data_IF_852720384786
#
_entry.id   IF_852720384786
#
_cell.length_a   1.000
_cell.length_b   1.000
_cell.length_c   1.000
_cell.angle_alpha   90.00
_cell.angle_beta   90.00
_cell.angle_gamma   90.00
#
_symmetry.space_group_name_H-M   'P 1'
#
loop_
_entity.id
_entity.type
_entity.pdbx_description
1 polymer ?
#
# COMPACT_ATOMS: atom_id res chain seq x y z
N UNK A 1 56.00 -16.81 -9.38
CA UNK A 1 54.93 -17.02 -9.86
C UNK A 1 54.14 -16.06 -8.54
N UNK A 2 53.77 -14.71 -9.06
CA UNK A 2 53.13 -14.13 -7.91
C UNK A 2 51.46 -14.10 -8.59
N UNK A 3 50.77 -15.01 -7.48
CA UNK A 3 49.45 -14.82 -7.60
C UNK A 3 48.92 -13.41 -6.80
N UNK A 4 48.58 -12.69 -7.58
CA UNK A 4 47.29 -11.53 -7.28
C UNK A 4 46.17 -11.89 -6.32
N UNK A 5 46.21 -11.96 -4.97
CA UNK A 5 44.66 -11.81 -4.48
C UNK A 5 43.59 -10.81 -5.24
N UNK A 6 43.11 -11.01 -6.12
CA UNK A 6 42.01 -9.94 -6.22
C UNK A 6 40.68 -10.53 -5.40
N UNK A 7 41.03 -9.60 -4.05
CA UNK A 7 39.94 -9.44 -3.10
C UNK A 7 38.98 -8.80 -3.98
N UNK A 8 37.44 -8.87 -4.41
CA UNK A 8 36.85 -8.16 -4.72
C UNK A 8 35.85 -7.64 -3.89
N UNK A 9 36.08 -6.10 -2.84
CA UNK A 9 35.35 -5.75 -2.36
C UNK A 9 33.71 -5.52 -3.09
N UNK A 10 33.07 -6.86 -2.38
CA UNK A 10 31.78 -5.96 -2.65
C UNK A 10 31.32 -5.17 -2.08
N UNK A 11 31.76 -3.97 -2.60
CA UNK A 11 30.79 -2.98 -1.85
C UNK A 11 29.35 -2.90 -2.13
N UNK A 12 28.70 -3.24 -1.49
CA UNK A 12 26.80 -3.58 -1.06
C UNK A 12 26.42 -1.54 -1.13
N UNK A 13 25.98 -1.59 -1.83
CA UNK A 13 25.31 0.24 -2.37
C UNK A 13 24.64 0.29 -0.65
N UNK A 14 25.04 1.18 -0.17
CA UNK A 14 24.56 1.74 1.89
C UNK A 14 23.01 1.64 1.24
N UNK A 15 22.50 2.37 0.25
CA UNK A 15 21.29 2.83 -0.02
C UNK A 15 20.21 1.98 -0.07
N UNK A 16 20.49 0.54 0.19
CA UNK A 16 19.24 -0.49 -0.09
C UNK A 16 18.50 -0.82 0.77
N UNK A 17 18.56 -0.76 2.04
CA UNK A 17 18.19 -1.00 3.03
C UNK A 17 17.48 0.07 3.72
N UNK A 18 16.03 0.43 3.62
CA UNK A 18 15.02 1.82 4.33
C UNK A 18 15.15 1.29 5.57
N UNK A 19 15.35 2.98 6.01
CA UNK A 19 15.24 2.99 7.76
C UNK A 19 14.30 1.99 8.23
N UNK A 20 14.27 1.47 9.36
CA UNK A 20 13.45 0.73 9.58
C UNK A 20 12.20 1.23 10.67
N UNK A 21 12.76 2.59 10.97
CA UNK A 21 11.18 3.17 11.44
C UNK A 21 10.12 3.48 10.37
N UNK A 22 10.83 3.91 8.75
CA UNK A 22 10.02 4.14 7.49
C UNK A 22 9.32 3.22 7.11
N UNK A 23 10.46 1.35 7.13
CA UNK A 23 9.58 0.26 6.61
C UNK A 23 8.70 0.20 7.47
N UNK A 24 8.84 -0.21 9.03
CA UNK A 24 7.89 -0.09 10.12
C UNK A 24 6.06 0.67 9.22
N UNK A 25 6.15 1.35 9.24
CA UNK A 25 5.59 3.00 8.86
C UNK A 25 4.78 2.46 7.74
N UNK A 26 5.78 2.26 6.73
CA UNK A 26 5.16 1.42 5.40
C UNK A 26 4.00 0.66 5.76
N UNK A 27 4.56 -0.53 6.36
CA UNK A 27 4.17 -1.73 6.85
C UNK A 27 2.37 -1.44 7.50
N UNK A 28 2.27 -0.70 8.50
CA UNK A 28 1.37 -0.77 9.25
C UNK A 28 0.50 0.10 8.49
N UNK A 29 0.98 1.25 7.59
CA UNK A 29 -0.13 1.59 6.78
C UNK A 29 -0.41 0.82 5.60
N UNK A 30 -0.15 -0.43 4.88
CA UNK A 30 -0.72 -1.23 4.50
C UNK A 30 -1.89 -2.41 5.26
N UNK A 31 -1.16 -2.93 6.37
CA UNK A 31 -2.06 -3.61 6.90
C UNK A 31 -3.06 -2.72 7.37
N UNK A 32 -3.17 -1.49 7.68
CA UNK A 32 -4.73 -0.75 8.16
C UNK A 32 -5.53 -1.04 6.79
N UNK A 33 -5.29 -0.77 5.36
CA UNK A 33 -5.82 -1.40 4.00
C UNK A 33 -6.23 -2.28 3.91
N UNK A 34 -5.44 -2.77 4.53
CA UNK A 34 -5.66 -4.54 3.95
C UNK A 34 -6.86 -4.78 5.34
N UNK A 35 -7.03 -4.98 6.43
CA UNK A 35 -7.62 -5.06 7.30
C UNK A 35 -9.37 -4.52 7.38
N UNK A 36 -9.34 -2.85 6.83
CA UNK A 36 -10.20 -2.14 6.23
C UNK A 36 -10.83 -2.29 5.23
N UNK A 37 -10.12 -3.27 4.20
CA UNK A 37 -10.73 -3.74 2.60
C UNK A 37 -11.29 -4.61 3.04
N UNK A 38 -10.91 -5.72 3.73
CA UNK A 38 -11.12 -6.88 4.99
C UNK A 38 -12.61 -6.90 5.43
N UNK A 39 -12.73 -5.71 6.38
CA UNK A 39 -13.99 -5.53 7.20
C UNK A 39 -14.54 -5.06 6.36
N UNK A 40 -15.03 -4.93 4.80
CA UNK A 40 -15.88 -4.11 3.90
C UNK A 40 -16.32 -5.07 3.23
N UNK A 41 -15.67 -6.20 2.89
CA UNK A 41 -15.74 -7.73 2.44
C UNK A 41 -16.58 -8.28 3.09
N UNK A 42 -16.44 -8.26 4.50
CA UNK A 42 -16.86 -9.49 5.50
C UNK A 42 -18.28 -9.20 6.00
N UNK A 43 -18.40 -7.52 5.77
CA UNK A 43 -19.70 -6.72 6.62
C UNK A 43 -20.85 -6.91 5.39
N UNK A 44 -21.69 -7.90 5.79
CA UNK A 44 -23.01 -7.88 4.91
C UNK A 44 -23.87 -6.22 5.04
N UNK A 45 -24.35 -5.76 4.17
CA UNK A 45 -25.10 -4.57 4.25
C UNK A 45 -24.32 -3.01 5.07
N UNK A 46 -23.32 -3.45 4.95
CA UNK A 46 -21.98 -2.09 5.00
C UNK A 46 -22.55 -1.05 4.03
N UNK A 47 -23.88 -1.08 2.64
CA UNK A 47 -23.53 -0.30 2.08
C UNK A 47 -22.92 -0.35 1.15
N UNK A 48 -21.51 -0.87 0.86
CA UNK A 48 -20.64 -0.61 -0.45
C UNK A 48 -21.15 -1.83 -1.57
N UNK A 49 -21.38 -0.94 -2.43
CA UNK A 49 -21.53 -1.96 -4.07
C UNK A 49 -20.14 -1.85 -5.26
N UNK A 50 -20.36 -3.09 -5.42
CA UNK A 50 -19.47 -3.59 -6.49
C UNK A 50 -19.80 -2.59 -7.56
N UNK A 51 -19.18 -2.25 -8.35
CA UNK A 51 -19.26 -1.31 -9.48
C UNK A 51 -18.65 0.13 -9.10
N UNK A 52 -20.03 0.54 -7.79
CA UNK A 52 -20.21 1.91 -7.33
C UNK A 52 -18.86 2.36 -6.32
N UNK A 53 -19.02 1.75 -5.18
CA UNK A 53 -17.79 1.79 -3.92
C UNK A 53 -16.51 0.72 -4.62
N UNK A 54 -16.23 -0.09 -5.28
CA UNK A 54 -15.33 -0.60 -5.77
C UNK A 54 -15.64 -0.89 -6.91
N UNK A 55 -14.15 -1.08 -7.85
CA UNK A 55 -14.25 -1.74 -9.01
C UNK A 55 -12.67 -2.72 -9.62
N UNK A 56 -12.90 -3.31 -10.51
CA UNK A 56 -11.36 -3.59 -10.93
C UNK A 56 -10.95 -3.00 -12.29
N UNK A 57 -9.88 -2.52 -12.67
CA UNK A 57 -9.63 -2.27 -13.92
C UNK A 57 -9.40 -3.63 -14.96
N UNK A 58 -9.57 -3.37 -16.38
CA UNK A 58 -9.04 -4.52 -17.22
C UNK A 58 -7.84 -5.35 -16.49
N UNK A 59 -6.92 -4.38 -16.42
CA UNK A 59 -5.33 -4.75 -15.88
C UNK A 59 -5.41 -5.82 -14.37
N UNK A 60 -6.87 -5.57 -13.64
CA UNK A 60 -6.89 -6.11 -12.32
C UNK A 60 -5.80 -5.07 -10.77
N UNK A 61 -6.05 -3.50 -11.35
CA UNK A 61 -6.27 -2.49 -10.30
C UNK A 61 -7.18 -2.79 -9.91
N UNK A 62 -7.27 -2.41 -8.48
CA UNK A 62 -8.75 -1.97 -7.49
C UNK A 62 -8.69 -0.60 -7.84
N UNK A 63 -9.79 -0.36 -7.72
CA UNK A 63 -10.28 0.95 -7.96
C UNK A 63 -11.38 1.19 -6.88
N UNK A 64 -11.02 2.45 -6.10
CA UNK A 64 -12.27 2.78 -5.13
C UNK A 64 -12.93 3.83 -5.71
N UNK A 65 -14.09 3.97 -5.12
CA UNK A 65 -14.97 4.97 -5.13
C UNK A 65 -14.92 5.61 -3.92
N UNK A 66 -15.94 6.87 -3.95
CA UNK A 66 -15.73 8.07 -2.64
C UNK A 66 -15.93 7.19 -1.08
N UNK A 67 -16.65 6.60 -1.56
CA UNK A 67 -17.53 6.21 0.13
C UNK A 67 -16.57 5.33 0.32
N UNK A 68 -15.94 4.54 -0.09
CA UNK A 68 -14.83 3.26 -0.05
C UNK A 68 -13.93 4.01 0.96
N UNK A 69 -12.74 5.13 0.02
CA UNK A 69 -12.02 5.76 0.41
C UNK A 69 -12.23 6.74 1.39
N UNK A 70 -13.86 7.45 1.88
CA UNK A 70 -14.08 8.03 3.05
C UNK A 70 -13.85 7.39 4.20
N UNK A 71 -14.04 5.87 4.10
CA UNK A 71 -14.29 4.83 5.42
C UNK A 71 -12.53 4.31 5.61
N UNK A 72 -11.63 4.44 4.27
CA UNK A 72 -10.62 3.87 5.09
C UNK A 72 -9.02 5.08 5.45
N UNK A 73 -9.98 6.20 4.54
CA UNK A 73 -9.57 7.60 5.72
C UNK A 73 -9.87 7.87 7.13
N UNK A 74 -11.07 7.19 7.59
CA UNK A 74 -11.61 6.75 9.07
C UNK A 74 -10.99 6.18 9.50
N UNK A 75 -10.40 5.11 9.42
CA UNK A 75 -10.16 3.77 9.61
C UNK A 75 -8.67 3.84 9.45
N UNK A 76 -7.75 4.21 8.94
CA UNK A 76 -6.41 5.13 8.93
C UNK A 76 -5.83 5.88 9.60
N UNK A 77 -6.82 6.63 9.68
CA UNK A 77 -6.48 7.74 10.32
C UNK A 77 -5.52 8.37 9.21
N UNK A 78 -5.19 9.65 9.53
CA UNK A 78 -4.86 11.05 8.69
C UNK A 78 -3.16 10.80 7.98
N UNK A 79 -2.71 9.97 9.25
CA UNK A 79 -1.43 9.64 8.81
C UNK A 79 -0.94 8.49 7.93
N UNK A 80 -1.58 7.21 7.90
CA UNK A 80 -1.25 6.31 7.25
C UNK A 80 -1.95 6.75 5.70
N UNK A 81 -3.53 7.60 5.99
CA UNK A 81 -4.01 8.01 4.76
C UNK A 81 -2.91 8.39 3.69
N UNK A 82 -2.10 9.49 4.39
CA UNK A 82 -1.50 9.88 3.45
C UNK A 82 -0.68 9.57 2.56
N UNK A 83 0.24 8.22 2.81
CA UNK A 83 0.95 7.25 2.32
C UNK A 83 0.07 6.19 1.53
N UNK A 84 -1.53 5.74 1.45
CA UNK A 84 -1.65 5.00 0.83
C UNK A 84 -2.24 5.98 -0.21
N UNK A 85 -3.36 7.03 -0.34
CA UNK A 85 -3.64 7.91 -1.72
C UNK A 85 -2.86 7.99 -2.38
N UNK A 86 -1.35 7.76 -2.10
CA UNK A 86 -0.50 7.65 -3.26
C UNK A 86 -0.62 6.71 -4.33
N UNK A 87 -1.34 5.52 -3.63
CA UNK A 87 -0.55 4.70 -4.62
C UNK A 87 -2.88 3.57 -5.05
N UNK A 88 -3.53 4.74 -4.60
CA UNK A 88 -4.57 4.36 -4.83
C UNK A 88 -5.31 5.25 -6.51
N UNK A 89 -5.45 4.93 -7.53
CA UNK A 89 -5.96 5.37 -7.96
C UNK A 89 -7.38 6.16 -8.34
N UNK A 90 -7.19 7.36 -8.49
CA UNK A 90 -8.57 8.42 -8.00
C UNK A 90 -9.35 7.99 -9.62
N UNK A 91 -10.49 7.41 -9.22
CA UNK A 91 -11.72 7.88 -9.87
C UNK A 91 -11.90 8.76 -10.86
N UNK A 92 -11.47 9.45 -11.53
CA UNK A 92 -11.88 11.07 -12.01
C UNK A 92 -13.54 10.94 -12.25
N UNK A 93 -14.15 11.22 -11.43
CA UNK A 93 -15.40 11.78 -12.21
C UNK A 93 -15.81 12.89 -13.30
#
# INVERSE_FOLDING_TARGET
SSQKNNTYEYKSPVDDIPDPCDWIQEHHSLACVAETLNLLNQTPNNGIQAGEDFSYTPEGELVIGVKTRDILKAHCGDQHWQYVRNYLPIEKG
#
